data_IF_597738547269
#
_entry.id   IF_597738547269
#
_cell.length_a   1.000
_cell.length_b   1.000
_cell.length_c   1.000
_cell.angle_alpha   90.00
_cell.angle_beta   90.00
_cell.angle_gamma   90.00
#
_symmetry.space_group_name_H-M   'P 1'
#
loop_
_entity.id
_entity.type
_entity.pdbx_description
1 polymer ?
#
# COMPACT_ATOMS: atom_id res chain seq x y z
N UNK A 1 1.65 -25.32 -5.27
CA UNK A 1 2.28 -24.90 -6.58
C UNK A 1 1.61 -23.27 -6.87
N UNK A 2 2.18 -21.81 -7.07
CA UNK A 2 1.13 -20.96 -7.15
C UNK A 2 1.60 -20.52 -8.46
N UNK A 3 1.07 -20.45 -9.82
CA UNK A 3 1.31 -20.56 -11.05
C UNK A 3 0.94 -19.25 -11.34
N UNK A 4 1.92 -18.27 -11.85
CA UNK A 4 1.45 -16.98 -12.85
C UNK A 4 0.86 -17.04 -14.33
N UNK A 5 0.39 -16.08 -14.56
CA UNK A 5 -0.70 -16.54 -15.62
C UNK A 5 0.02 -17.07 -17.05
N UNK A 6 1.09 -16.99 -17.02
CA UNK A 6 2.59 -17.52 -17.80
C UNK A 6 2.53 -19.30 -17.99
N UNK A 7 1.70 -20.15 -16.81
CA UNK A 7 1.99 -21.20 -16.62
C UNK A 7 2.76 -21.37 -15.59
N UNK A 8 4.48 -20.65 -15.25
CA UNK A 8 5.74 -20.63 -14.53
C UNK A 8 5.19 -20.50 -13.26
N UNK A 9 5.26 -22.07 -12.42
CA UNK A 9 5.31 -21.94 -11.03
C UNK A 9 6.31 -21.71 -10.41
N UNK A 10 6.07 -21.06 -9.51
CA UNK A 10 7.41 -20.98 -8.31
C UNK A 10 7.24 -22.04 -7.10
N UNK A 11 7.74 -23.19 -6.91
CA UNK A 11 7.95 -24.14 -6.29
C UNK A 11 9.25 -24.25 -5.66
N UNK A 12 9.26 -23.95 -4.03
CA UNK A 12 10.13 -23.76 -2.87
C UNK A 12 10.35 -25.49 -2.82
N UNK A 13 11.95 -25.93 -2.37
CA UNK A 13 12.00 -27.45 -2.01
C UNK A 13 12.88 -26.57 -0.23
N UNK A 14 12.25 -27.59 0.41
CA UNK A 14 12.87 -27.61 1.85
C UNK A 14 14.54 -28.65 1.84
N UNK A 15 15.24 -28.54 2.18
CA UNK A 15 16.24 -29.08 2.87
C UNK A 15 15.98 -30.50 3.83
N UNK A 16 16.24 -31.50 3.86
CA UNK A 16 15.96 -32.58 5.17
C UNK A 16 16.59 -31.99 6.49
N UNK A 17 17.66 -30.77 6.86
CA UNK A 17 17.40 -30.16 7.69
C UNK A 17 17.11 -29.52 8.24
N UNK A 18 16.57 -30.52 10.00
CA UNK A 18 15.79 -29.38 10.81
C UNK A 18 15.22 -28.06 11.07
N UNK A 19 16.35 -27.27 10.68
CA UNK A 19 16.53 -26.08 10.28
C UNK A 19 15.94 -25.16 9.16
N UNK A 20 15.59 -25.57 8.19
CA UNK A 20 14.79 -25.41 6.88
C UNK A 20 13.17 -25.13 6.97
N UNK A 21 13.02 -23.68 6.68
CA UNK A 21 12.07 -23.28 6.56
C UNK A 21 11.60 -22.36 5.71
N UNK A 22 10.27 -22.32 5.14
CA UNK A 22 9.72 -21.26 4.35
C UNK A 22 9.11 -19.75 4.71
N UNK A 23 9.45 -18.91 3.99
CA UNK A 23 9.27 -17.71 4.79
C UNK A 23 8.34 -17.07 3.49
N UNK A 24 7.47 -16.58 3.69
CA UNK A 24 6.06 -15.61 2.62
C UNK A 24 6.12 -14.55 3.17
N UNK A 25 6.99 -13.69 2.07
CA UNK A 25 6.76 -12.81 1.64
C UNK A 25 6.54 -11.59 0.67
N UNK A 26 5.45 -12.12 0.15
CA UNK A 26 4.26 -11.58 -0.77
C UNK A 26 3.62 -10.26 -0.61
N UNK A 27 3.72 -9.59 0.66
CA UNK A 27 3.06 -8.61 1.63
C UNK A 27 1.67 -8.94 2.11
N UNK A 28 1.10 -7.67 2.56
CA UNK A 28 -0.20 -8.08 3.07
C UNK A 28 -1.44 -8.87 2.61
N UNK A 29 -1.61 -8.23 0.96
CA UNK A 29 -2.24 -8.84 0.01
C UNK A 29 -1.79 -10.30 -0.67
N UNK A 30 -0.74 -9.91 -1.05
CA UNK A 30 -0.56 -11.69 -1.92
C UNK A 30 0.32 -12.34 -0.94
N UNK A 31 0.49 -12.50 0.29
CA UNK A 31 0.85 -13.31 0.99
C UNK A 31 -0.37 -14.42 1.61
N UNK A 32 -1.41 -13.77 1.93
CA UNK A 32 -2.62 -14.66 1.97
C UNK A 32 -3.18 -15.44 1.26
N UNK A 33 -2.87 -15.14 -0.40
CA UNK A 33 -3.79 -16.13 -1.35
C UNK A 33 -2.94 -17.43 -1.54
N UNK A 34 -1.48 -17.62 -1.49
CA UNK A 34 -0.76 -18.99 -1.51
C UNK A 34 -0.88 -19.74 -0.02
N UNK A 35 -1.60 -19.64 0.86
CA UNK A 35 -1.86 -19.85 2.28
C UNK A 35 -3.46 -20.46 1.92
N UNK A 36 -4.18 -19.83 1.78
CA UNK A 36 -5.67 -19.65 1.29
C UNK A 36 -6.15 -21.26 0.45
N UNK A 37 -4.82 -20.73 -0.77
CA UNK A 37 -5.42 -22.35 -1.56
C UNK A 37 -4.68 -23.26 -0.96
N UNK A 38 -3.30 -23.25 -0.26
CA UNK A 38 -3.19 -24.96 0.36
C UNK A 38 -3.72 -25.38 1.73
N UNK A 39 -4.67 -24.45 2.09
CA UNK A 39 -5.92 -24.87 3.17
C UNK A 39 -5.75 -24.13 4.26
N UNK A 40 -5.18 -23.61 4.14
CA UNK A 40 -4.20 -22.32 5.30
C UNK A 40 -5.36 -21.38 5.57
N UNK A 41 -6.21 -21.04 6.20
CA UNK A 41 -7.48 -19.79 6.17
C UNK A 41 -8.69 -20.23 6.79
N UNK A 42 -9.36 -19.34 6.45
CA UNK A 42 -11.37 -19.64 7.26
C UNK A 42 -11.80 -21.22 6.80
N UNK A 43 -11.74 -21.75 8.09
CA UNK A 43 -12.61 -23.18 7.16
C UNK A 43 -14.04 -22.80 6.63
N UNK A 44 -14.75 -21.66 7.04
CA UNK A 44 -15.65 -21.99 6.31
C UNK A 44 -15.45 -21.66 4.67
N UNK A 45 -14.66 -20.57 4.59
CA UNK A 45 -14.22 -20.00 3.19
C UNK A 45 -13.95 -21.12 2.38
N UNK A 46 -12.85 -21.36 3.11
CA UNK A 46 -12.31 -23.11 2.56
C UNK A 46 -13.09 -24.06 2.07
N UNK A 47 -13.99 -24.43 2.90
CA UNK A 47 -14.91 -25.73 2.50
C UNK A 47 -15.92 -25.14 1.52
N UNK A 48 -16.19 -23.73 1.48
CA UNK A 48 -17.11 -23.04 0.29
C UNK A 48 -16.62 -23.36 -0.95
N UNK A 49 -15.13 -23.10 -1.38
CA UNK A 49 -14.35 -23.66 -2.60
C UNK A 49 -13.84 -24.88 -2.71
N UNK A 50 -14.65 -25.77 -1.64
CA UNK A 50 -13.95 -27.20 -2.31
C UNK A 50 -12.34 -27.72 -1.60
N UNK A 51 -12.03 -26.45 -0.38
CA UNK A 51 -10.58 -26.56 -0.47
C UNK A 51 -10.59 -27.44 0.96
N UNK A 52 -9.34 -28.29 1.17
CA UNK A 52 -9.63 -29.02 2.47
C UNK A 52 -8.65 -28.15 3.66
N UNK A 53 -9.47 -28.10 4.26
CA UNK A 53 -8.80 -27.50 5.66
C UNK A 53 -7.73 -28.46 6.25
N UNK A 54 -6.35 -27.42 6.07
CA UNK A 54 -5.04 -27.92 6.63
C UNK A 54 -4.78 -27.26 8.06
N UNK A 55 -5.37 -25.94 8.03
CA UNK A 55 -5.29 -25.25 9.42
C UNK A 55 -6.31 -23.82 9.19
N UNK A 56 -7.32 -24.20 10.07
CA UNK A 56 -8.54 -23.05 10.16
C UNK A 56 -7.54 -21.81 10.92
N UNK A 57 -7.66 -20.83 10.12
CA UNK A 57 -7.46 -19.39 10.80
C UNK A 57 -8.10 -18.53 10.23
N UNK A 58 -9.47 -17.88 10.72
CA UNK A 58 -10.96 -17.11 10.55
C UNK A 58 -10.10 -15.41 10.69
N UNK A 59 -9.24 -14.97 10.98
CA UNK A 59 -8.73 -13.90 10.70
C UNK A 59 -7.37 -13.43 9.36
N UNK A 60 -7.07 -14.12 8.69
CA UNK A 60 -6.03 -14.19 8.08
C UNK A 60 -5.89 -12.98 7.32
N UNK A 61 -7.43 -12.62 6.54
CA UNK A 61 -8.01 -11.76 5.80
C UNK A 61 -8.53 -10.70 6.75
N UNK A 62 -9.17 -10.93 7.41
CA UNK A 62 -10.16 -9.95 8.49
C UNK A 62 -9.83 -8.84 9.21
N UNK A 63 -8.12 -8.94 9.29
CA UNK A 63 -7.65 -7.88 10.23
C UNK A 63 -7.15 -7.08 9.47
N UNK A 64 -7.32 -6.72 8.05
CA UNK A 64 -5.97 -6.04 7.63
C UNK A 64 -6.81 -4.44 7.71
N UNK A 65 -5.54 -3.51 7.84
CA UNK A 65 -5.47 -2.16 8.17
C UNK A 65 -4.87 -1.52 7.37
N UNK A 66 -5.12 -0.62 6.48
CA UNK A 66 -4.60 0.23 5.90
C UNK A 66 -4.79 2.09 6.19
N UNK A 67 -4.30 2.57 5.76
CA UNK A 67 -4.64 3.93 5.88
C UNK A 67 -5.60 5.08 4.67
N UNK A 68 -6.23 5.40 5.34
CA UNK A 68 -7.62 6.54 4.74
C UNK A 68 -6.61 7.43 3.89
N UNK A 69 -6.13 7.73 2.27
CA UNK A 69 -5.65 9.29 2.10
C UNK A 69 -7.40 9.83 2.10
N UNK A 70 -7.01 10.76 2.60
CA UNK A 70 -8.46 11.79 2.58
C UNK A 70 -7.46 12.95 1.55
N UNK A 71 -7.70 13.00 0.17
CA UNK A 71 -7.31 14.10 -0.95
C UNK A 71 -8.33 15.19 -0.55
N UNK A 72 -7.49 16.34 0.20
CA UNK A 72 -8.17 17.93 0.74
C UNK A 72 -7.55 18.41 -0.46
N UNK A 73 -8.61 18.68 -1.43
CA UNK A 73 -8.07 19.59 -2.70
C UNK A 73 -8.54 21.14 -2.84
N UNK A 74 -7.78 22.00 -2.19
CA UNK A 74 -7.92 23.15 -2.10
C UNK A 74 -7.48 23.63 -2.90
N UNK A 75 -8.29 23.88 -3.90
CA UNK A 75 -7.96 24.95 -5.58
C UNK A 75 -7.90 26.65 -5.18
N UNK A 76 -6.51 27.24 -5.40
CA UNK A 76 -6.19 28.72 -5.52
C UNK A 76 -7.54 29.26 -5.89
N UNK A 77 -8.09 29.93 -5.54
CA UNK A 77 -8.91 30.89 -5.90
C UNK A 77 -8.33 32.52 -6.91
N UNK A 78 -7.09 32.12 -7.10
CA UNK A 78 -6.15 33.37 -7.47
C UNK A 78 -5.25 32.36 -8.56
N UNK A 79 -4.90 32.63 -9.66
CA UNK A 79 -3.95 32.00 -10.58
C UNK A 79 -2.84 32.45 -9.83
N UNK A 80 -1.74 31.29 -10.10
CA UNK A 80 -0.49 31.38 -9.36
C UNK A 80 0.83 32.50 -9.91
N UNK A 81 0.24 33.27 -10.69
CA UNK A 81 1.06 34.10 -11.58
C UNK A 81 0.05 35.27 -11.18
N UNK A 82 -0.87 35.57 -10.49
CA UNK A 82 -1.55 36.56 -10.02
C UNK A 82 -0.75 36.96 -8.49
N UNK A 83 -0.92 35.67 -7.99
CA UNK A 83 0.03 35.96 -6.23
C UNK A 83 0.96 36.12 -6.13
N UNK A 84 2.15 35.49 -7.19
CA UNK A 84 3.32 36.21 -7.69
C UNK A 84 3.80 37.50 -7.86
N UNK A 85 2.79 37.65 -9.05
CA UNK A 85 3.32 39.08 -9.04
C UNK A 85 2.44 40.19 -8.44
N UNK A 86 1.44 40.17 -7.35
CA UNK A 86 1.09 40.98 -6.48
C UNK A 86 2.19 40.63 -4.84
N UNK A 87 2.88 39.29 -4.84
CA UNK A 87 3.70 39.72 -4.04
C UNK A 87 4.85 40.51 -4.10
N UNK A 88 5.19 40.39 -5.22
CA UNK A 88 6.59 40.83 -6.08
C UNK A 88 6.14 42.52 -5.68
N UNK A 89 4.80 42.90 -6.34
CA UNK A 89 4.54 44.16 -6.10
C UNK A 89 4.98 45.01 -4.86
N UNK A 90 4.28 43.74 -3.63
CA UNK A 90 4.36 44.31 -2.39
C UNK A 90 5.44 44.42 -2.03
N UNK A 91 6.69 43.41 -2.24
CA UNK A 91 7.93 43.70 -2.07
C UNK A 91 8.86 44.69 -2.26
N UNK A 92 8.31 45.35 -3.67
CA UNK A 92 8.78 46.52 -4.17
C UNK A 92 8.54 47.53 -3.60
N UNK A 93 7.63 47.93 -2.77
CA UNK A 93 6.28 48.71 -2.28
C UNK A 93 7.26 49.08 -0.88
N UNK A 94 7.75 48.11 0.03
CA UNK A 94 8.55 48.01 0.96
C UNK A 94 9.87 48.53 0.97
N UNK A 95 10.56 47.63 -0.17
CA UNK A 95 11.67 48.43 -0.49
C UNK A 95 12.06 49.93 -0.92
N UNK A 96 11.06 50.11 -1.77
CA UNK A 96 10.89 51.96 -2.02
C UNK A 96 10.94 52.68 -0.92
N UNK A 97 10.10 52.32 0.07
CA UNK A 97 9.44 52.91 1.26
C UNK A 97 10.89 53.07 2.54
N UNK A 98 11.75 51.79 2.30
CA UNK A 98 12.92 52.17 2.87
C UNK A 98 14.13 53.06 2.63
N UNK A 99 14.05 54.11 0.91
CA UNK A 99 14.96 54.43 0.58
C UNK A 99 14.75 55.82 1.14
N UNK A 100 13.95 56.49 1.64
CA UNK A 100 12.92 57.73 1.72
C UNK A 100 13.20 58.19 3.46
N UNK A 101 13.79 57.69 4.25
CA UNK A 101 14.38 57.94 5.14
C UNK A 101 15.76 58.20 5.20
N UNK A 102 16.14 59.31 4.53
CA UNK A 102 17.72 60.30 5.06
C UNK A 102 16.91 61.90 5.49
#
# INVERSE_FOLDING_TARGET
MFGDKLGSGSTAYLNMNTKSEVILSAGAIASPQPLMITGIGSAYHLRAHGIPVVYDQPMMVQGMSDNQVNLLFAPSHVPAEDALSAAWASLNLVASSRQQVV
#
